data_IF_167877963009
#
_entry.id   IF_167877963009
#
_cell.length_a   1.000
_cell.length_b   1.000
_cell.length_c   1.000
_cell.angle_alpha   90.00
_cell.angle_beta   90.00
_cell.angle_gamma   90.00
#
_symmetry.space_group_name_H-M   'P 1'
#
loop_
_entity.id
_entity.type
_entity.pdbx_description
1 polymer ?
#
# COMPACT_ATOMS: atom_id res chain seq x y z
N UNK A 1 -7.00 -0.41 12.06
CA UNK A 1 -6.50 -1.34 11.42
C UNK A 1 -6.33 -0.94 9.73
N UNK A 2 -5.11 -0.58 9.47
CA UNK A 2 -5.89 0.19 7.94
C UNK A 2 -5.54 -0.78 6.63
N UNK A 3 -7.00 -1.28 6.38
CA UNK A 3 -6.64 -2.07 5.20
C UNK A 3 -7.05 -0.93 4.39
N UNK A 4 -6.31 -1.15 2.65
CA UNK A 4 -6.88 -0.58 1.68
C UNK A 4 -8.94 0.03 1.44
N UNK A 5 -8.95 0.44 2.82
CA UNK A 5 -11.10 0.58 2.75
C UNK A 5 -10.41 2.07 2.46
N UNK A 6 -11.30 2.85 1.94
CA UNK A 6 -11.66 4.62 1.80
C UNK A 6 -11.20 5.37 3.20
N UNK A 7 -10.31 6.50 2.73
CA UNK A 7 -10.23 7.56 3.49
C UNK A 7 -11.08 7.43 4.62
N UNK A 8 -10.64 6.70 5.97
CA UNK A 8 -11.10 6.30 6.76
C UNK A 8 -10.99 7.87 7.88
N UNK A 9 -11.71 8.90 8.52
CA UNK A 9 -11.78 9.91 9.19
C UNK A 9 -11.27 9.32 10.96
N UNK A 10 -9.74 8.90 10.47
CA UNK A 10 -10.04 8.30 11.67
C UNK A 10 -8.14 8.90 11.83
N UNK A 11 -7.50 9.79 11.94
CA UNK A 11 -6.66 10.91 12.61
C UNK A 11 -7.03 12.60 12.70
N UNK A 12 -6.58 12.92 13.65
CA UNK A 12 -6.72 14.55 13.83
C UNK A 12 -6.00 15.36 13.39
N UNK A 13 -5.65 14.79 11.91
CA UNK A 13 -4.87 15.37 10.95
C UNK A 13 -5.88 14.07 9.71
N UNK A 14 -6.40 15.14 8.44
CA UNK A 14 -7.02 14.38 7.33
C UNK A 14 -5.57 14.26 6.16
N UNK A 15 -5.26 12.67 6.40
CA UNK A 15 -4.33 12.61 5.36
C UNK A 15 -4.98 12.53 4.10
N UNK A 16 -4.99 13.22 3.01
CA UNK A 16 -5.41 12.97 1.84
C UNK A 16 -4.12 12.69 0.42
N UNK A 17 -4.32 11.34 0.40
CA UNK A 17 -3.40 10.57 -0.50
C UNK A 17 -3.49 11.11 -2.17
N UNK A 18 -2.40 12.35 -2.41
CA UNK A 18 -2.09 12.48 -3.49
C UNK A 18 -1.21 11.64 -4.39
N UNK A 19 -1.90 10.16 -5.09
CA UNK A 19 -0.58 9.99 -5.75
C UNK A 19 -0.28 10.11 -6.83
N UNK A 20 0.97 11.11 -6.75
CA UNK A 20 1.10 11.61 -7.78
C UNK A 20 3.18 11.11 -7.90
N UNK A 21 3.18 10.20 -9.05
CA UNK A 21 4.61 9.72 -8.94
C UNK A 21 5.64 9.18 -7.85
N UNK A 22 5.98 9.73 -6.97
CA UNK A 22 6.51 9.40 -5.73
C UNK A 22 6.18 10.22 -4.55
N UNK A 23 5.07 10.99 -4.41
CA UNK A 23 4.65 11.91 -3.34
C UNK A 23 3.36 11.24 -2.45
N UNK A 24 3.96 11.30 -1.45
CA UNK A 24 2.79 11.18 -0.08
C UNK A 24 2.44 12.40 -0.05
N UNK A 25 1.25 13.15 0.21
CA UNK A 25 0.54 14.05 0.37
C UNK A 25 -0.08 13.83 2.14
N UNK A 26 0.28 14.21 2.84
CA UNK A 26 -0.55 14.83 4.13
C UNK A 26 -0.44 16.16 4.80
N UNK A 27 -1.99 16.10 4.91
CA UNK A 27 -2.57 17.89 5.13
C UNK A 27 -2.98 17.48 6.99
N UNK A 28 -1.92 18.49 8.13
CA UNK A 28 -2.70 18.85 8.92
C UNK A 28 -3.86 20.03 8.95
N UNK A 29 -5.22 19.66 8.95
CA UNK A 29 -6.45 20.52 8.96
C UNK A 29 -6.50 21.40 10.07
N UNK A 30 -5.65 20.78 10.85
CA UNK A 30 -5.53 22.53 11.93
C UNK A 30 -4.61 22.90 12.29
N UNK A 31 -3.56 22.93 11.34
CA UNK A 31 -2.25 23.77 10.65
C UNK A 31 -2.09 24.08 9.53
N UNK A 32 -2.88 23.58 8.70
CA UNK A 32 -3.03 23.96 6.61
C UNK A 32 -1.25 22.99 6.14
N UNK A 33 -0.70 22.67 6.93
CA UNK A 33 0.50 22.02 6.70
C UNK A 33 0.74 21.14 5.71
N UNK A 34 1.08 21.13 4.69
CA UNK A 34 1.37 19.91 3.52
C UNK A 34 2.70 19.30 3.88
N UNK A 35 2.67 17.96 3.69
CA UNK A 35 3.94 17.06 3.78
C UNK A 35 4.07 16.42 2.58
N UNK A 36 5.06 16.12 1.76
CA UNK A 36 5.56 15.29 0.42
C UNK A 36 5.97 14.90 0.93
N UNK A 37 6.23 13.61 0.20
CA UNK A 37 7.45 12.39 0.98
C UNK A 37 7.49 12.08 -0.57
N UNK A 38 8.74 12.48 -1.23
CA UNK A 38 9.67 12.04 -2.51
C UNK A 38 9.99 10.91 -2.37
N UNK A 39 9.67 9.30 -2.96
CA UNK A 39 10.72 8.47 -3.20
C UNK A 39 11.58 8.54 -3.82
N UNK A 40 12.66 8.89 -3.73
CA UNK A 40 13.67 8.83 -4.60
C UNK A 40 14.44 7.22 -5.01
N UNK A 41 14.53 6.50 -4.28
CA UNK A 41 14.52 4.93 -4.80
C UNK A 41 14.25 4.03 -3.97
N UNK A 42 14.32 2.57 -3.82
CA UNK A 42 14.20 1.37 -3.14
C UNK A 42 14.46 1.57 -1.45
N UNK A 43 14.84 2.87 -0.62
CA UNK A 43 15.65 3.12 0.40
C UNK A 43 15.14 4.33 1.00
N UNK A 44 15.08 5.34 0.18
CA UNK A 44 14.74 6.58 0.42
C UNK A 44 14.03 7.89 0.29
N UNK A 45 12.95 8.04 1.03
CA UNK A 45 12.57 9.22 0.50
C UNK A 45 13.24 10.67 0.65
N UNK A 46 12.69 11.84 0.49
CA UNK A 46 12.55 12.51 0.83
C UNK A 46 11.40 13.95 0.95
N UNK A 47 11.02 14.47 1.99
CA UNK A 47 10.44 15.14 2.61
C UNK A 47 10.41 16.81 2.19
N UNK A 48 9.63 17.19 1.46
CA UNK A 48 9.12 18.13 0.89
C UNK A 48 8.19 18.99 2.29
N UNK A 49 7.84 20.10 2.62
CA UNK A 49 7.21 20.54 3.55
C UNK A 49 7.66 22.37 4.00
N UNK A 50 6.38 23.14 4.30
CA UNK A 50 7.02 24.22 4.72
C UNK A 50 6.49 24.94 6.02
N UNK A 51 6.62 23.77 6.68
CA UNK A 51 6.81 23.63 7.95
C UNK A 51 7.90 23.24 8.56
N UNK A 52 8.39 23.62 9.09
CA UNK A 52 10.08 23.53 10.66
C UNK A 52 9.58 22.03 10.67
N UNK A 53 8.49 21.11 11.42
CA UNK A 53 8.81 19.84 11.71
C UNK A 53 7.73 19.04 11.25
N UNK A 54 8.38 17.62 10.99
CA UNK A 54 6.91 16.82 10.48
C UNK A 54 6.78 15.92 11.83
N UNK A 55 5.37 15.91 12.02
CA UNK A 55 4.91 15.64 13.11
C UNK A 55 5.16 13.48 13.44
N UNK A 56 5.66 12.86 13.92
CA UNK A 56 5.67 11.65 13.83
C UNK A 56 4.93 10.31 12.97
N UNK A 57 3.69 10.71 13.74
CA UNK A 57 1.98 10.38 13.14
C UNK A 57 2.18 10.57 11.45
N UNK A 58 2.86 11.96 10.70
CA UNK A 58 2.74 12.01 9.17
C UNK A 58 3.59 10.80 8.49
N UNK A 59 4.68 10.54 9.48
CA UNK A 59 6.03 9.57 9.11
C UNK A 59 5.39 8.24 8.61
N UNK A 60 4.63 7.89 10.29
CA UNK A 60 4.37 6.60 10.41
C UNK A 60 3.08 6.46 9.09
N UNK A 61 2.06 7.18 8.73
CA UNK A 61 1.63 7.58 7.53
C UNK A 61 2.20 7.26 6.41
N UNK A 62 3.11 7.82 6.31
CA UNK A 62 3.83 7.45 4.53
C UNK A 62 4.77 6.05 5.06
N UNK A 63 5.04 5.57 6.16
CA UNK A 63 5.46 4.33 5.96
C UNK A 63 4.55 3.16 5.85
N UNK A 64 3.71 3.50 6.09
CA UNK A 64 3.04 2.58 5.98
C UNK A 64 2.54 1.67 4.86
N UNK A 65 2.10 2.88 4.08
CA UNK A 65 2.25 2.57 2.10
C UNK A 65 3.82 2.33 1.84
N UNK A 66 4.91 2.76 2.41
CA UNK A 66 6.15 2.86 1.80
C UNK A 66 6.98 2.03 2.40
N UNK A 67 6.60 1.08 3.63
CA UNK A 67 7.12 -0.05 4.51
C UNK A 67 8.79 -0.14 4.12
N UNK A 68 9.37 -0.36 3.10
CA UNK A 68 10.47 -0.69 2.46
C UNK A 68 11.15 0.60 2.77
N UNK A 69 11.29 2.03 2.72
CA UNK A 69 11.63 3.05 2.76
C UNK A 69 12.37 3.16 4.61
N UNK A 70 13.64 2.93 4.29
CA UNK A 70 14.66 2.89 5.75
C UNK A 70 15.18 4.43 5.65
N UNK A 71 15.16 5.71 5.47
CA UNK A 71 15.66 6.36 5.24
C UNK A 71 15.05 7.98 4.58
N UNK A 72 14.62 8.80 5.38
CA UNK A 72 14.06 9.71 5.29
C UNK A 72 14.81 11.16 5.99
N UNK A 73 15.04 11.79 4.81
CA UNK A 73 15.49 13.35 5.32
C UNK A 73 14.57 14.76 4.34
N UNK A 74 15.12 15.42 4.88
CA UNK A 74 14.70 16.86 4.73
C UNK A 74 15.24 17.40 3.25
N UNK A 75 15.05 18.15 2.62
CA UNK A 75 15.65 19.23 1.70
C UNK A 75 16.85 19.75 1.78
N UNK A 76 16.98 19.64 3.35
CA UNK A 76 18.34 19.98 4.22
C UNK A 76 19.15 19.22 4.27
N UNK A 77 18.96 18.15 3.76
CA UNK A 77 20.03 16.82 4.15
C UNK A 77 19.71 16.19 5.84
N UNK A 78 18.40 16.91 6.06
CA UNK A 78 18.30 16.79 8.27
C UNK A 78 17.53 15.07 8.10
N UNK A 79 18.66 14.09 8.43
CA UNK A 79 17.80 12.61 8.83
C UNK A 79 16.63 12.93 9.48
N UNK A 80 15.32 12.57 9.44
CA UNK A 80 14.13 12.68 10.22
C UNK A 80 13.82 11.03 10.32
N UNK A 81 13.91 10.34 9.91
CA UNK A 81 14.31 8.56 10.31
C UNK A 81 14.82 7.72 9.74
N UNK A 82 15.28 6.60 10.01
CA UNK A 82 15.94 5.79 9.50
C UNK A 82 16.16 4.56 10.24
N UNK A 83 16.00 3.00 9.50
CA UNK A 83 15.61 2.12 10.16
C UNK A 83 16.70 1.31 9.40
N UNK A 84 17.02 -0.25 9.76
CA UNK A 84 17.88 -1.28 9.08
C UNK A 84 17.15 -1.65 7.67
N UNK A 85 18.24 -1.29 6.68
CA UNK A 85 17.24 -1.89 5.41
C UNK A 85 16.58 -3.39 5.08
N UNK A 86 15.47 -2.91 4.70
CA UNK A 86 14.53 -4.25 4.69
C UNK A 86 15.19 -5.10 3.23
N UNK A 87 15.27 -5.95 3.06
CA UNK A 87 15.67 -7.25 1.74
C UNK A 87 14.35 -6.77 1.00
N UNK A 88 14.82 -6.50 -0.35
CA UNK A 88 14.03 -6.42 -1.43
C UNK A 88 14.51 -7.37 -2.36
N UNK A 89 13.73 -7.90 -2.48
CA UNK A 89 13.56 -9.33 -3.77
C UNK A 89 12.76 -8.98 -4.95
N UNK A 90 13.00 -9.51 -6.32
CA UNK A 90 12.20 -10.10 -7.40
C UNK A 90 11.20 -11.62 -6.92
N UNK A 91 9.93 -11.45 -7.62
CA UNK A 91 9.06 -12.65 -7.57
C UNK A 91 8.39 -12.46 -8.71
N UNK A 92 8.07 -13.76 -9.16
CA UNK A 92 7.18 -13.85 -10.41
C UNK A 92 5.78 -13.73 -9.76
N UNK A 93 5.52 -12.26 -10.87
CA UNK A 93 4.05 -12.20 -10.06
C UNK A 93 2.60 -12.53 -10.12
N UNK A 94 2.78 -13.94 -10.96
CA UNK A 94 1.75 -15.01 -10.75
C UNK A 94 2.28 -15.95 -9.61
N UNK A 95 3.00 -15.99 -8.99
CA UNK A 95 3.14 -17.02 -7.96
C UNK A 95 2.90 -16.11 -6.61
N UNK A 96 2.19 -15.06 -6.70
CA UNK A 96 1.84 -14.44 -5.30
C UNK A 96 0.44 -14.40 -5.12
N UNK A 97 -0.43 -14.78 -4.20
CA UNK A 97 -1.18 -15.14 -3.47
C UNK A 97 -2.02 -13.69 -3.05
N UNK A 98 -3.15 -13.65 -3.64
CA UNK A 98 -3.81 -12.34 -2.90
C UNK A 98 -4.69 -12.29 -1.82
N UNK A 99 -4.61 -11.60 -0.89
CA UNK A 99 -5.55 -11.63 0.17
C UNK A 99 -6.89 -10.03 0.07
N UNK A 100 -6.91 -10.09 -1.34
CA UNK A 100 -8.04 -9.46 -1.86
C UNK A 100 -8.88 -9.73 -2.50
N UNK A 101 -10.47 -9.41 -2.84
CA UNK A 101 -10.88 -10.13 -3.49
C UNK A 101 -11.46 -9.44 -4.48
N UNK A 102 -11.18 -7.48 -4.91
CA UNK A 102 -12.34 -6.71 -6.02
C UNK A 102 -10.49 -6.00 -5.98
N UNK A 103 -10.36 -5.40 -7.11
CA UNK A 103 -9.89 -3.83 -7.53
C UNK A 103 -10.68 -3.17 -7.69
N UNK A 104 -10.40 -2.09 -6.78
CA UNK A 104 -10.64 -0.84 -7.43
C UNK A 104 -10.55 -0.02 -8.47
N UNK A 105 -11.39 0.19 -9.69
CA UNK A 105 -10.85 0.78 -11.32
C UNK A 105 -10.74 2.13 -10.70
N UNK A 106 -10.99 2.92 -10.09
CA UNK A 106 -10.31 4.40 -9.81
C UNK A 106 -9.27 4.41 -9.43
N UNK A 107 -8.83 3.89 -8.62
CA UNK A 107 -7.64 3.27 -7.96
C UNK A 107 -6.40 2.96 -9.12
N UNK A 108 -6.91 2.08 -9.85
CA UNK A 108 -6.09 1.22 -10.75
C UNK A 108 -5.94 1.98 -12.09
N UNK A 109 -6.73 3.43 -12.23
CA UNK A 109 -6.36 4.02 -13.45
C UNK A 109 -5.56 5.20 -12.79
N UNK A 110 -5.33 6.11 -11.71
CA UNK A 110 -4.57 6.44 -11.19
C UNK A 110 -3.34 5.88 -11.08
N UNK A 111 -2.67 4.31 -10.82
CA UNK A 111 -1.65 4.15 -10.73
C UNK A 111 -1.15 4.03 -12.35
N UNK A 112 -2.21 3.70 -13.39
CA UNK A 112 -1.46 3.38 -14.62
C UNK A 112 -1.04 4.77 -15.33
N UNK A 113 -1.52 5.88 -14.79
CA UNK A 113 -0.65 7.11 -15.07
C UNK A 113 0.82 7.42 -14.81
N UNK A 114 1.23 6.87 -13.76
CA UNK A 114 2.73 6.75 -13.62
C UNK A 114 3.53 5.87 -13.42
N UNK A 115 3.07 4.20 -13.03
CA UNK A 115 3.88 3.48 -13.38
C UNK A 115 4.08 3.02 -14.55
N UNK A 116 5.78 3.10 -14.98
CA UNK A 116 6.54 2.66 -15.98
C UNK A 116 7.27 1.75 -16.22
N UNK A 117 7.88 1.20 -15.36
CA UNK A 117 8.34 0.16 -15.23
C UNK A 117 8.29 -0.80 -13.55
N UNK A 118 8.60 -1.83 -13.96
CA UNK A 118 8.71 -3.13 -12.30
C UNK A 118 9.04 -2.45 -11.58
N UNK A 119 10.20 -1.31 -11.19
CA UNK A 119 10.95 -1.14 -10.48
C UNK A 119 10.08 0.22 -9.31
N UNK A 120 9.21 0.98 -10.04
CA UNK A 120 8.00 1.38 -9.51
C UNK A 120 7.08 0.88 -8.62
N UNK A 121 7.06 -1.03 -8.63
CA UNK A 121 6.23 -1.44 -7.66
C UNK A 121 6.79 -1.88 -6.67
N UNK A 122 6.81 -1.55 -5.68
CA UNK A 122 7.16 -2.47 -4.10
C UNK A 122 5.95 -3.24 -3.47
N UNK A 123 5.70 -4.10 -3.03
CA UNK A 123 4.63 -4.88 -2.20
C UNK A 123 5.10 -5.24 -1.28
N UNK A 124 4.40 -4.98 0.30
CA UNK A 124 4.53 -5.66 0.87
C UNK A 124 4.44 -7.77 0.56
N UNK A 125 4.68 -8.57 1.49
CA UNK A 125 4.54 -10.04 1.18
C UNK A 125 4.81 -10.44 2.80
N UNK A 126 4.25 -11.59 2.74
CA UNK A 126 4.48 -12.44 4.01
C UNK A 126 4.72 -14.16 3.09
N UNK A 127 5.47 -14.99 3.82
CA UNK A 127 6.00 -15.71 3.28
C UNK A 127 4.89 -17.36 4.27
N UNK A 128 4.37 -17.91 3.77
CA UNK A 128 3.71 -19.00 4.68
C UNK A 128 3.69 -20.23 3.13
N UNK A 129 4.75 -21.15 4.16
CA UNK A 129 5.21 -22.28 3.53
C UNK A 129 5.59 -22.37 2.66
N UNK A 130 5.35 -22.43 1.12
CA UNK A 130 6.24 -21.81 -0.02
C UNK A 130 5.84 -21.22 -0.94
N UNK A 131 4.42 -20.46 -0.12
CA UNK A 131 3.60 -19.48 -0.93
C UNK A 131 4.01 -18.35 -0.92
N UNK A 132 4.17 -16.87 -1.64
CA UNK A 132 4.01 -15.65 -1.68
C UNK A 132 3.03 -14.69 -1.52
N UNK A 133 2.37 -14.70 -0.11
CA UNK A 133 1.31 -13.75 0.14
C UNK A 133 1.41 -12.39 0.18
N UNK A 134 0.76 -11.59 -0.55
CA UNK A 134 0.41 -10.40 -0.92
C UNK A 134 -0.26 -9.90 0.45
N UNK A 135 0.35 -8.89 1.45
CA UNK A 135 -0.46 -8.38 2.19
C UNK A 135 -1.26 -7.21 2.24
N UNK A 136 -0.77 -6.31 1.36
CA UNK A 136 -0.86 -5.24 0.49
C UNK A 136 -0.78 -5.10 -0.80
N UNK A 137 -1.18 -4.17 -1.37
CA UNK A 137 -0.60 -3.30 -2.77
C UNK A 137 -1.09 -4.45 -3.61
N UNK A 138 -2.39 -4.64 -3.99
CA UNK A 138 -3.52 -6.06 -4.70
C UNK A 138 -3.24 -4.88 -6.13
N UNK A 139 -3.52 -3.81 -5.92
CA UNK A 139 -4.15 -2.64 -7.05
C UNK A 139 -2.58 -2.09 -7.67
N UNK A 140 -1.96 -2.04 -7.12
CA UNK A 140 -0.14 -2.28 -8.20
C UNK A 140 0.31 -3.24 -8.21
N UNK A 141 -0.58 -4.50 -8.04
CA UNK A 141 -0.25 -6.04 -8.97
C UNK A 141 -1.00 -5.87 -9.84
N UNK A 142 -2.26 -5.44 -10.33
CA UNK A 142 -3.05 -5.46 -10.95
C UNK A 142 -2.36 -4.70 -12.04
N UNK A 143 -1.83 -3.41 -12.03
CA UNK A 143 -1.16 -2.24 -12.97
C UNK A 143 -0.42 -3.25 -13.39
N UNK A 144 0.55 -3.45 -12.79
CA UNK A 144 1.96 -5.20 -13.14
C UNK A 144 1.24 -5.71 -14.08
N UNK A 145 0.21 -6.04 -13.89
CA UNK A 145 -0.42 -7.16 -14.87
C UNK A 145 -1.07 -7.06 -16.02
N UNK A 146 -1.71 -5.90 -16.08
CA UNK A 146 -1.88 -4.97 -17.28
C UNK A 146 -0.90 -4.31 -18.09
N UNK A 147 0.00 -3.81 -17.35
CA UNK A 147 1.38 -3.68 -18.12
C UNK A 147 2.40 -4.63 -18.62
N UNK A 148 1.56 -6.16 -18.86
CA UNK A 148 3.02 -7.03 -19.21
C UNK A 148 3.98 -7.25 -18.16
N UNK A 149 4.14 -6.60 -16.97
CA UNK A 149 4.92 -7.21 -16.01
C UNK A 149 5.21 -8.96 -15.49
N UNK A 150 6.33 -9.43 -15.89
CA UNK A 150 6.02 -11.00 -15.18
C UNK A 150 7.12 -11.01 -14.07
N UNK A 151 7.92 -9.95 -13.24
CA UNK A 151 8.41 -10.11 -11.92
C UNK A 151 8.15 -9.05 -11.09
N UNK A 152 7.94 -8.66 -10.00
CA UNK A 152 7.75 -7.44 -8.91
C UNK A 152 8.76 -7.88 -7.93
N UNK A 153 8.78 -6.26 -7.79
CA UNK A 153 9.76 -6.16 -6.26
C UNK A 153 8.73 -6.45 -4.88
N UNK A 154 9.55 -6.90 -4.04
CA UNK A 154 8.39 -7.17 -3.06
C UNK A 154 9.66 -7.30 -1.38
N UNK A 155 8.70 -6.78 -0.42
CA UNK A 155 9.82 -6.82 1.20
C UNK A 155 9.10 -7.63 1.92
N UNK A 156 9.57 -8.29 2.70
CA UNK A 156 8.85 -9.38 3.94
C UNK A 156 8.05 -7.73 4.58
N UNK A 157 6.58 -8.20 5.08
CA UNK A 157 6.44 -7.27 5.53
C UNK A 157 5.91 -8.18 7.36
N UNK A 158 4.79 -7.71 8.26
CA UNK A 158 4.36 -8.32 9.84
C UNK A 158 3.47 -8.97 9.00
N UNK A 159 3.46 -10.45 9.61
CA UNK A 159 2.14 -11.38 9.58
C UNK A 159 1.20 -10.64 10.79
N UNK A 160 -0.09 -10.40 10.34
CA UNK A 160 -1.58 -10.53 11.59
C UNK A 160 -2.68 -11.43 11.02
N UNK A 161 -3.08 -11.78 11.88
CA UNK A 161 -3.71 -13.66 12.02
C UNK A 161 -5.02 -13.01 11.07
N UNK A 162 -5.32 -12.16 11.00
CA UNK A 162 -6.67 -12.10 9.93
C UNK A 162 -6.09 -12.43 8.64
N UNK A 163 -4.70 -12.18 7.74
CA UNK A 163 -3.92 -12.55 6.24
C UNK A 163 -4.77 -14.08 6.26
N UNK A 164 -4.45 -14.45 7.04
CA UNK A 164 -5.41 -16.31 6.34
C UNK A 164 -6.59 -16.27 6.09
N UNK A 165 -7.95 -15.87 7.41
CA UNK A 165 -9.20 -15.57 6.70
C UNK A 165 -9.34 -15.12 5.20
N UNK A 166 -8.68 -14.33 4.95
CA UNK A 166 -8.62 -13.24 3.77
C UNK A 166 -7.86 -13.89 2.43
N UNK A 167 -6.91 -14.54 2.69
CA UNK A 167 -6.31 -15.41 1.88
C UNK A 167 -7.64 -16.99 1.45
N UNK A 168 -7.99 -17.17 2.32
CA UNK A 168 -9.29 -18.45 2.63
C UNK A 168 -10.37 -17.63 1.71
N UNK A 169 -11.08 -16.78 1.79
CA UNK A 169 -11.60 -15.98 1.25
C UNK A 169 -11.75 -15.77 -0.24
N UNK A 170 -10.38 -15.67 -0.57
CA UNK A 170 -10.15 -15.44 -1.98
C UNK A 170 -9.73 -17.13 -2.61
N UNK A 171 -9.22 -17.88 -1.97
CA UNK A 171 -9.05 -19.44 -2.69
C UNK A 171 -10.76 -20.18 -2.70
N UNK A 172 -11.76 -20.03 -1.79
CA UNK A 172 -13.04 -20.02 -1.76
C UNK A 172 -13.64 -19.21 -3.34
N UNK A 173 -13.00 -18.41 -3.53
CA UNK A 173 -13.71 -17.66 -4.75
C UNK A 173 -12.68 -18.05 -6.09
N UNK A 174 -11.64 -19.01 -5.88
CA UNK A 174 -11.26 -19.77 -6.74
C UNK A 174 -10.03 -18.40 -7.72
N UNK A 175 -9.59 -17.21 -6.33
CA UNK A 175 -8.92 -16.18 -6.42
C UNK A 175 -7.52 -16.45 -6.30
N UNK A 176 -6.34 -17.40 -7.45
CA UNK A 176 -5.53 -17.80 -6.56
C UNK A 176 -3.89 -16.71 -6.63
N UNK A 177 -4.20 -16.24 -7.48
CA UNK A 177 -3.74 -15.13 -8.18
C UNK A 177 -4.18 -14.10 -8.89
N UNK A 178 -3.30 -12.80 -9.00
CA UNK A 178 -3.65 -11.64 -9.32
C UNK A 178 -4.65 -11.39 -10.97
N UNK A 179 -4.53 -12.42 -11.74
CA UNK A 179 -5.04 -12.37 -12.96
C UNK A 179 -6.73 -12.39 -12.33
N UNK A 180 -7.02 -13.09 -11.08
CA UNK A 180 -8.06 -13.47 -11.24
C UNK A 180 -8.85 -12.36 -10.60
N UNK A 181 -8.24 -11.93 -9.65
CA UNK A 181 -9.53 -10.44 -9.20
C UNK A 181 -10.21 -9.45 -10.03
N UNK A 182 -10.87 -9.59 -10.06
CA UNK A 182 -12.07 -8.67 -11.28
C UNK A 182 -12.43 -7.11 -10.74
N UNK A 183 -11.80 -6.26 -11.61
CA UNK A 183 -11.96 -4.91 -11.52
C UNK A 183 -13.21 -4.49 -11.42
N UNK A 184 -13.72 -3.39 -10.59
CA UNK A 184 -15.18 -3.16 -10.62
C UNK A 184 -14.88 -1.55 -10.14
N UNK A 185 -16.47 -0.89 -10.20
CA UNK A 185 -16.59 0.60 -10.46
C UNK A 185 -16.36 0.85 -8.92
N UNK A 186 -15.75 2.24 -8.54
CA UNK A 186 -15.01 2.86 -6.99
C UNK A 186 -16.85 2.06 -5.53
N UNK A 187 -17.91 2.62 -6.88
CA UNK A 187 -19.32 2.17 -6.14
C UNK A 187 -19.63 0.60 -5.63
N UNK A 188 -18.88 -0.42 -6.07
CA UNK A 188 -19.28 -1.64 -6.07
C UNK A 188 -18.08 -1.76 -4.98
N UNK A 189 -16.89 -1.38 -5.07
CA UNK A 189 -15.69 -1.42 -4.31
C UNK A 189 -16.21 -1.52 -2.70
N UNK A 190 -16.86 -0.45 -2.60
CA UNK A 190 -17.09 0.28 -1.53
C UNK A 190 -18.19 -0.83 -0.73
N UNK A 191 -18.86 -1.36 -1.35
CA UNK A 191 -20.06 -2.53 -1.24
C UNK A 191 -19.60 -3.74 -0.97
N UNK A 192 -18.66 -4.27 -1.91
CA UNK A 192 -18.12 -5.59 -1.98
C UNK A 192 -16.93 -5.69 -1.24
N UNK A 193 -16.03 -5.32 -1.13
CA UNK A 193 -14.85 -5.35 -0.42
C UNK A 193 -14.86 -4.49 1.01
N UNK A 194 -15.26 -3.51 0.87
CA UNK A 194 -14.75 -1.75 2.17
C UNK A 194 -15.64 -2.98 3.07
N UNK A 195 -17.29 -2.33 2.69
CA UNK A 195 -18.26 -3.30 3.93
C UNK A 195 -18.13 -4.43 4.23
N UNK A 196 -17.54 -5.56 3.69
CA UNK A 196 -16.89 -6.91 3.88
C UNK A 196 -15.99 -6.45 4.67
N UNK A 197 -14.99 -5.87 4.43
CA UNK A 197 -13.91 -5.63 5.51
C UNK A 197 -14.23 -5.13 6.97
N UNK A 198 -15.05 -4.25 6.63
CA UNK A 198 -15.71 -3.63 8.15
C UNK A 198 -16.44 -4.63 8.82
N UNK A 199 -16.93 -5.28 8.34
CA UNK A 199 -18.23 -6.42 8.56
C UNK A 199 -17.20 -7.59 9.49
N UNK A 200 -16.33 -7.93 8.77
CA UNK A 200 -15.48 -8.85 9.29
C UNK A 200 -14.73 -8.49 10.56
N UNK A 201 -14.05 -7.23 10.14
CA UNK A 201 -13.65 -6.78 12.02
C UNK A 201 -14.30 -6.47 12.92
N UNK A 202 -15.62 -6.35 12.68
CA UNK A 202 -16.93 -5.60 13.94
C UNK A 202 -16.90 -6.98 14.43
N UNK A 203 -16.91 -8.04 13.95
CA UNK A 203 -16.74 -9.13 14.41
C UNK A 203 -15.82 -9.97 15.50
N UNK A 204 -14.45 -9.31 15.01
CA UNK A 204 -13.18 -9.91 15.66
C UNK A 204 -12.86 -8.82 17.14
N UNK A 205 -13.81 -7.72 16.78
CA UNK A 205 -13.52 -7.07 18.01
C UNK A 205 -14.29 -7.13 19.14
N UNK A 206 -14.69 -8.78 19.43
CA UNK A 206 -15.13 -9.35 20.49
C UNK A 206 -14.36 -10.12 21.18
#
# INVERSE_FOLDING_TARGET
MKIECCEDERVNHHVGIQNHNTSFRVTDLKQSTQYDFEIVNHQKAILHTDGNECPQEVIEEFLFYSGFINHIETLEGTIIYHQPKKKVMKVPLLNIQPSQLYINEAKLNRLLTWIQKPEDIIIPIIEEGNQWISIDGHTRLKAAELLGFSEIYVYLGEYEPYIDDFVYFCQKEQKFNIRDLPIITNEAYQIKWCLFCESYFKTKEI
#
